data_IF_313772942621
#
_entry.id   IF_313772942621
#
_cell.length_a   1.000
_cell.length_b   1.000
_cell.length_c   1.000
_cell.angle_alpha   90.00
_cell.angle_beta   90.00
_cell.angle_gamma   90.00
#
_symmetry.space_group_name_H-M   'P 1'
#
loop_
_entity.id
_entity.type
_entity.pdbx_description
1 polymer ?
#
# COMPACT_ATOMS: atom_id res chain seq x y z
N UNK A 1 8.29 -28.40 19.98
CA UNK A 1 9.04 -27.79 21.11
C UNK A 1 9.30 -26.27 21.11
N UNK A 2 9.06 -25.86 22.37
CA UNK A 2 9.03 -24.14 22.43
C UNK A 2 10.28 -23.76 21.92
N UNK A 3 10.34 -22.01 21.80
CA UNK A 3 11.65 -21.74 21.41
C UNK A 3 12.14 -21.56 22.66
N UNK A 4 13.72 -21.29 22.86
CA UNK A 4 14.40 -21.12 24.00
C UNK A 4 14.92 -19.74 23.92
N UNK A 5 14.90 -18.72 24.98
CA UNK A 5 15.91 -17.60 24.60
C UNK A 5 17.00 -17.85 25.31
N UNK A 6 18.48 -17.80 24.29
CA UNK A 6 19.48 -18.24 24.13
C UNK A 6 20.37 -16.66 24.63
N UNK A 7 19.97 -15.23 24.16
CA UNK A 7 20.52 -14.32 25.24
C UNK A 7 19.37 -13.29 25.46
N UNK A 8 19.46 -12.61 26.44
CA UNK A 8 18.38 -11.71 26.93
C UNK A 8 19.08 -10.55 27.44
N UNK A 9 18.59 -9.28 27.46
CA UNK A 9 19.48 -8.28 28.25
C UNK A 9 18.31 -7.20 27.47
N UNK A 10 18.54 -5.58 28.26
CA UNK A 10 17.67 -4.58 28.05
C UNK A 10 17.35 -4.16 26.69
N UNK A 11 17.67 -4.40 25.91
CA UNK A 11 17.81 -3.79 24.48
C UNK A 11 17.68 -4.91 23.48
N UNK A 12 18.31 -6.41 23.98
CA UNK A 12 18.48 -7.34 22.49
C UNK A 12 17.72 -8.64 23.14
N UNK A 13 17.05 -8.81 22.23
CA UNK A 13 16.81 -10.69 22.57
C UNK A 13 16.96 -11.54 21.74
N UNK A 14 17.78 -13.10 22.08
CA UNK A 14 17.57 -14.29 20.86
C UNK A 14 16.97 -15.26 21.05
N UNK A 15 16.26 -15.34 20.17
CA UNK A 15 15.53 -16.90 20.85
C UNK A 15 16.26 -17.66 19.45
N UNK A 16 15.80 -19.08 20.39
CA UNK A 16 16.66 -20.10 19.79
C UNK A 16 15.28 -21.26 19.04
N UNK A 17 15.26 -21.82 17.79
CA UNK A 17 14.42 -22.66 17.89
C UNK A 17 14.93 -23.72 16.73
N UNK A 18 14.96 -24.51 17.58
CA UNK A 18 15.90 -26.11 16.84
C UNK A 18 14.83 -27.20 16.41
N UNK A 19 15.07 -27.42 15.53
CA UNK A 19 14.24 -28.15 13.91
C UNK A 19 15.41 -29.42 13.54
N UNK A 20 15.17 -29.98 12.53
CA UNK A 20 15.50 -31.19 11.68
C UNK A 20 16.41 -30.82 10.65
N UNK A 21 16.44 -29.33 10.21
CA UNK A 21 16.78 -28.66 9.21
C UNK A 21 18.90 -28.75 9.29
N UNK A 22 19.46 -29.20 8.61
CA UNK A 22 20.81 -29.10 8.34
C UNK A 22 21.84 -27.69 7.99
N UNK A 23 20.59 -27.12 7.80
CA UNK A 23 21.01 -25.32 7.79
C UNK A 23 20.37 -24.57 8.90
N UNK A 24 21.09 -23.80 9.56
CA UNK A 24 20.46 -22.57 10.48
C UNK A 24 20.03 -21.15 9.01
N UNK A 25 18.69 -20.99 9.68
CA UNK A 25 18.16 -19.31 9.97
C UNK A 25 18.55 -18.67 10.50
N UNK A 26 18.93 -17.77 10.22
CA UNK A 26 19.01 -16.46 11.04
C UNK A 26 18.20 -15.01 11.15
N UNK A 27 17.34 -14.91 11.69
CA UNK A 27 16.22 -13.88 11.05
C UNK A 27 16.21 -12.52 12.16
N UNK A 28 16.26 -11.09 11.28
CA UNK A 28 15.88 -9.97 11.64
C UNK A 28 14.55 -9.29 11.55
N UNK A 29 13.82 -9.02 13.02
CA UNK A 29 12.40 -8.51 12.31
C UNK A 29 12.85 -6.98 12.27
N UNK A 30 11.32 -6.48 11.58
CA UNK A 30 12.04 -5.13 11.45
C UNK A 30 11.17 -4.08 12.59
N UNK A 31 11.28 -2.52 12.48
CA UNK A 31 10.82 -2.09 13.40
C UNK A 31 9.71 -2.06 13.28
N UNK A 32 9.37 -1.47 14.62
CA UNK A 32 7.95 -1.84 15.10
C UNK A 32 6.95 -3.09 16.45
N UNK A 33 8.23 -4.20 16.36
CA UNK A 33 8.00 -4.87 17.11
C UNK A 33 8.46 -5.02 18.97
N UNK A 34 8.60 -3.92 19.62
CA UNK A 34 9.28 -3.65 20.23
C UNK A 34 8.98 -4.30 21.48
N UNK A 35 7.66 -4.01 21.65
CA UNK A 35 6.79 -4.75 23.12
C UNK A 35 6.66 -6.00 22.65
N UNK A 36 6.95 -6.68 21.66
CA UNK A 36 6.79 -8.18 21.21
C UNK A 36 7.89 -8.97 21.51
N UNK A 37 9.30 -8.41 21.55
CA UNK A 37 10.55 -8.84 21.34
C UNK A 37 10.71 -10.20 22.08
N UNK A 38 9.82 -10.12 23.18
CA UNK A 38 10.48 -11.57 24.41
C UNK A 38 9.58 -12.64 23.10
N UNK A 39 8.54 -12.56 22.58
CA UNK A 39 7.35 -14.07 21.92
C UNK A 39 7.61 -13.80 21.12
N UNK A 40 7.94 -13.17 19.87
CA UNK A 40 7.95 -12.87 18.23
C UNK A 40 9.07 -12.65 17.69
N UNK A 41 9.47 -13.33 16.43
CA UNK A 41 10.40 -12.97 15.89
C UNK A 41 10.14 -13.44 14.38
N UNK A 42 10.91 -12.56 13.18
CA UNK A 42 10.52 -12.63 11.80
C UNK A 42 10.28 -14.60 11.81
N UNK A 43 9.43 -15.28 11.15
CA UNK A 43 9.35 -16.57 10.19
C UNK A 43 8.82 -17.21 11.11
N UNK A 44 9.02 -16.62 12.90
CA UNK A 44 8.23 -18.15 13.47
C UNK A 44 7.21 -19.03 13.61
N UNK A 45 6.23 -18.60 13.05
CA UNK A 45 5.66 -19.70 12.55
C UNK A 45 5.76 -20.49 11.31
N UNK A 46 6.57 -19.75 10.11
CA UNK A 46 6.93 -20.61 9.09
C UNK A 46 7.94 -21.65 9.93
N UNK A 47 9.12 -21.79 10.17
CA UNK A 47 10.22 -22.47 11.00
C UNK A 47 9.51 -23.31 12.13
N UNK A 48 8.72 -23.23 12.95
CA UNK A 48 8.36 -23.89 13.57
C UNK A 48 7.42 -24.84 12.90
N UNK A 49 6.58 -24.33 11.55
CA UNK A 49 5.64 -25.46 10.67
C UNK A 49 6.39 -26.07 9.78
N UNK A 50 7.74 -25.48 9.28
CA UNK A 50 8.36 -26.60 8.44
C UNK A 50 9.61 -27.52 9.59
N UNK A 51 9.56 -27.40 10.52
CA UNK A 51 10.76 -27.78 11.58
C UNK A 51 12.20 -27.25 10.83
N UNK A 52 12.24 -26.24 10.38
CA UNK A 52 13.61 -24.83 10.08
C UNK A 52 14.13 -24.88 11.61
N UNK A 53 15.73 -25.40 11.66
CA UNK A 53 16.59 -24.58 13.00
C UNK A 53 16.18 -23.17 12.51
N UNK A 54 16.25 -22.42 14.08
CA UNK A 54 16.02 -20.84 13.53
C UNK A 54 16.41 -19.88 14.63
N UNK A 55 17.37 -19.20 14.61
CA UNK A 55 17.79 -18.04 15.52
C UNK A 55 16.92 -16.67 15.26
N UNK A 56 16.45 -15.89 16.13
CA UNK A 56 15.01 -14.91 16.24
C UNK A 56 15.81 -13.83 16.82
N UNK A 57 16.54 -12.85 16.09
CA UNK A 57 16.73 -11.91 16.79
C UNK A 57 15.64 -10.14 16.96
N UNK A 58 15.42 -10.47 17.83
CA UNK A 58 14.15 -8.70 18.41
C UNK A 58 15.37 -8.22 19.20
N UNK A 59 14.46 -6.50 19.13
CA UNK A 59 15.36 -5.49 19.88
C UNK A 59 13.87 -5.34 20.32
N UNK A 60 14.17 -4.46 21.75
CA UNK A 60 13.22 -3.71 22.72
C UNK A 60 13.43 -2.34 22.54
N UNK A 61 13.88 -2.10 21.66
CA UNK A 61 14.12 -0.61 21.40
C UNK A 61 14.22 -0.48 20.28
N UNK A 62 14.49 0.97 19.67
CA UNK A 62 14.32 1.34 18.41
C UNK A 62 15.79 1.90 17.85
N UNK A 63 16.75 0.80 18.41
CA UNK A 63 18.12 1.34 18.34
C UNK A 63 18.75 0.62 16.69
N UNK A 64 18.04 -0.25 15.72
CA UNK A 64 17.98 -0.56 14.55
C UNK A 64 19.30 -2.24 14.78
N UNK A 65 19.67 -2.51 15.74
CA UNK A 65 19.87 -4.19 15.97
C UNK A 65 21.44 -3.26 16.23
N UNK A 66 21.64 -1.80 16.70
CA UNK A 66 23.02 -1.16 17.10
C UNK A 66 23.06 -0.57 18.04
N UNK A 67 23.25 -1.52 18.96
CA UNK A 67 24.20 -1.83 20.53
C UNK A 67 25.35 -2.39 20.80
N UNK A 68 25.77 -2.44 22.46
CA UNK A 68 26.79 -2.80 22.66
C UNK A 68 26.31 -4.45 23.17
N UNK A 69 25.21 -4.62 23.31
CA UNK A 69 24.87 -5.95 23.95
C UNK A 69 24.94 -6.52 22.49
N UNK A 70 24.35 -5.75 21.39
CA UNK A 70 24.62 -7.01 19.85
C UNK A 70 25.56 -7.77 19.47
N UNK A 71 26.82 -7.25 20.03
CA UNK A 71 28.07 -7.53 20.02
C UNK A 71 27.90 -9.01 20.90
N UNK A 72 27.65 -8.96 22.27
CA UNK A 72 27.72 -9.94 22.96
C UNK A 72 26.60 -11.13 22.23
N UNK A 73 25.32 -10.52 22.07
CA UNK A 73 24.25 -11.16 20.84
C UNK A 73 24.88 -12.01 19.30
N UNK A 74 25.73 -11.52 18.99
CA UNK A 74 26.31 -12.25 17.84
C UNK A 74 27.87 -13.21 17.98
N UNK A 75 28.33 -13.12 19.58
CA UNK A 75 28.97 -14.06 19.74
C UNK A 75 28.60 -15.02 20.40
N UNK A 76 26.93 -15.20 21.31
CA UNK A 76 26.21 -16.28 21.63
C UNK A 76 25.87 -16.78 20.18
N UNK A 77 25.48 -16.44 19.32
CA UNK A 77 24.45 -16.96 17.76
C UNK A 77 25.71 -17.62 17.01
N UNK A 78 27.37 -16.71 17.34
CA UNK A 78 28.04 -17.43 16.52
C UNK A 78 28.13 -18.68 16.96
N UNK A 79 28.23 -19.41 18.69
CA UNK A 79 28.86 -20.92 18.74
C UNK A 79 27.48 -21.69 18.54
N UNK A 80 25.81 -20.94 17.98
CA UNK A 80 24.80 -22.09 18.31
C UNK A 80 25.31 -22.13 16.81
N UNK A 81 25.46 -21.39 15.53
CA UNK A 81 25.92 -21.53 14.07
C UNK A 81 26.63 -22.44 13.53
N UNK A 82 27.78 -22.79 14.65
CA UNK A 82 28.89 -24.09 14.32
C UNK A 82 28.80 -25.28 14.28
N UNK A 83 27.53 -25.72 14.17
CA UNK A 83 26.89 -27.43 14.24
C UNK A 83 26.00 -27.27 13.36
N UNK A 84 26.24 -26.16 12.29
CA UNK A 84 25.27 -26.21 11.12
C UNK A 84 26.21 -26.05 9.72
N UNK A 85 25.62 -27.10 8.55
CA UNK A 85 26.37 -26.98 7.38
C UNK A 85 26.23 -25.74 6.72
N UNK A 86 24.99 -24.70 6.91
CA UNK A 86 25.05 -23.41 5.91
C UNK A 86 24.47 -22.87 7.19
N UNK A 87 24.09 -21.67 6.96
CA UNK A 87 23.38 -20.30 7.95
C UNK A 87 22.91 -19.61 6.42
N UNK A 88 21.76 -19.23 6.76
CA UNK A 88 21.59 -18.42 6.05
C UNK A 88 20.57 -16.86 7.04
N UNK A 89 21.19 -15.88 7.02
CA UNK A 89 20.46 -14.42 7.13
C UNK A 89 19.08 -14.06 6.94
N UNK A 90 18.51 -13.63 7.28
CA UNK A 90 16.75 -13.27 6.50
C UNK A 90 16.48 -11.71 7.11
N UNK A 91 16.03 -10.94 6.61
CA UNK A 91 15.71 -9.48 7.63
C UNK A 91 14.37 -9.31 6.57
N UNK A 92 14.05 -7.91 7.48
CA UNK A 92 13.11 -6.62 6.68
C UNK A 92 13.57 -5.60 7.23
N UNK A 93 13.24 -4.56 6.48
CA UNK A 93 13.56 -3.07 6.40
C UNK A 93 15.07 -2.73 7.80
N UNK A 94 14.65 -2.46 9.09
CA UNK A 94 15.86 -2.35 9.59
C UNK A 94 16.02 -3.73 10.22
N UNK A 95 15.87 -4.92 10.11
CA UNK A 95 16.40 -6.57 10.44
C UNK A 95 17.11 -6.60 9.07
N UNK A 96 16.66 -6.30 7.72
CA UNK A 96 17.11 -6.40 6.58
C UNK A 96 18.66 -5.77 6.37
N UNK A 97 18.53 -4.35 6.83
CA UNK A 97 20.27 -4.14 7.31
C UNK A 97 20.55 -4.62 8.18
N UNK A 98 20.48 -5.35 9.38
CA UNK A 98 21.14 -6.22 10.33
C UNK A 98 21.67 -7.62 10.05
N UNK A 99 21.14 -8.23 8.81
CA UNK A 99 21.46 -9.10 8.75
C UNK A 99 22.40 -9.12 7.53
N UNK A 100 22.59 -7.86 6.58
CA UNK A 100 23.79 -7.79 6.12
C UNK A 100 24.79 -6.66 6.75
N UNK A 101 24.44 -6.51 7.85
CA UNK A 101 25.60 -5.74 8.86
C UNK A 101 26.08 -6.60 9.57
N UNK A 102 25.67 -7.61 9.94
CA UNK A 102 25.96 -8.63 10.62
C UNK A 102 26.78 -10.04 9.66
N UNK A 103 26.46 -9.76 8.32
CA UNK A 103 26.97 -10.97 7.11
C UNK A 103 28.34 -11.27 7.77
N UNK A 104 29.08 -10.71 7.66
CA UNK A 104 30.82 -10.96 8.02
C UNK A 104 30.43 -11.49 9.29
N UNK A 105 30.59 -11.26 10.48
CA UNK A 105 30.53 -11.43 11.95
C UNK A 105 29.58 -12.75 11.94
N UNK A 106 28.71 -13.16 11.32
CA UNK A 106 27.79 -14.38 11.30
C UNK A 106 28.13 -15.12 10.66
N UNK A 107 29.39 -14.81 9.55
CA UNK A 107 29.76 -16.10 8.26
C UNK A 107 28.65 -16.58 7.41
N UNK A 108 27.59 -15.68 6.81
CA UNK A 108 26.13 -16.02 6.46
C UNK A 108 27.08 -16.71 5.13
N UNK A 109 26.53 -17.65 4.66
CA UNK A 109 26.57 -18.29 3.72
C UNK A 109 25.91 -17.29 2.57
N UNK A 110 24.64 -17.21 2.64
CA UNK A 110 23.23 -16.67 2.12
C UNK A 110 22.35 -15.32 3.17
N UNK A 111 22.58 -14.01 2.92
CA UNK A 111 21.55 -13.07 2.76
C UNK A 111 20.02 -13.18 1.97
N UNK A 112 19.23 -13.03 2.61
CA UNK A 112 18.03 -12.21 1.73
C UNK A 112 17.59 -11.26 2.57
N UNK A 113 17.38 -10.27 1.70
CA UNK A 113 17.64 -9.04 2.36
C UNK A 113 15.70 -8.50 1.54
N UNK A 114 15.19 -8.10 2.42
CA UNK A 114 13.87 -7.49 2.27
C UNK A 114 14.12 -6.16 2.60
N UNK A 115 14.03 -5.21 1.30
CA UNK A 115 14.23 -3.40 1.65
C UNK A 115 15.36 -3.08 2.41
N UNK A 116 16.78 -3.68 2.38
CA UNK A 116 17.08 -3.26 3.44
C UNK A 116 17.57 -1.14 3.12
N UNK A 117 17.67 -1.26 4.80
CA UNK A 117 17.90 0.34 5.06
C UNK A 117 19.23 0.57 5.34
N UNK A 118 20.09 1.38 4.52
CA UNK A 118 21.39 1.93 4.40
C UNK A 118 22.09 1.89 5.56
N UNK A 119 21.31 3.38 6.33
CA UNK A 119 21.14 3.82 7.66
C UNK A 119 20.15 4.29 7.69
N UNK A 120 20.02 4.90 9.05
CA UNK A 120 19.10 5.98 9.69
C UNK A 120 19.79 7.47 10.15
N UNK A 121 21.45 7.47 9.99
CA UNK A 121 22.08 8.25 9.92
C UNK A 121 22.17 9.37 8.92
N UNK A 122 21.24 10.40 9.09
CA UNK A 122 21.24 11.63 7.77
C UNK A 122 22.59 11.86 7.38
N UNK A 123 23.54 11.98 8.06
CA UNK A 123 25.02 12.02 7.70
C UNK A 123 25.61 10.82 6.23
N UNK A 124 25.18 9.64 6.32
CA UNK A 124 25.85 8.69 5.70
C UNK A 124 24.84 8.76 4.36
N UNK A 125 23.18 8.76 4.27
CA UNK A 125 22.26 8.28 3.19
C UNK A 125 21.18 9.30 3.49
N UNK A 126 20.50 9.78 2.10
CA UNK A 126 19.12 10.63 2.49
C UNK A 126 18.18 10.00 3.56
N UNK A 127 17.85 10.43 4.76
CA UNK A 127 16.87 9.29 5.15
C UNK A 127 15.51 10.63 5.55
N UNK A 128 14.08 9.98 6.06
CA UNK A 128 13.38 11.09 5.89
C UNK A 128 13.27 11.54 7.51
N UNK A 129 13.28 13.08 7.69
CA UNK A 129 13.41 13.30 9.10
C UNK A 129 13.28 12.82 10.27
N UNK A 130 11.82 12.08 10.43
CA UNK A 130 11.61 10.71 11.09
C UNK A 130 12.09 9.73 11.87
N UNK A 131 12.75 9.23 10.52
CA UNK A 131 13.68 7.96 10.99
C UNK A 131 14.78 8.40 11.13
N UNK A 132 15.74 9.72 10.93
CA UNK A 132 16.97 10.38 11.44
C UNK A 132 16.75 11.06 13.05
N UNK A 133 15.51 11.35 13.63
CA UNK A 133 15.25 11.28 14.73
C UNK A 133 15.66 10.52 15.42
N UNK A 134 15.28 9.17 15.00
CA UNK A 134 15.96 8.03 16.05
C UNK A 134 17.15 8.00 15.99
N UNK A 135 17.89 8.26 15.29
CA UNK A 135 19.44 8.62 15.56
C UNK A 135 19.92 8.81 16.34
N UNK A 136 20.63 7.68 17.59
CA UNK A 136 21.07 9.02 18.49
C UNK A 136 22.42 9.34 18.54
N UNK A 137 23.30 9.32 19.25
CA UNK A 137 24.98 10.15 19.29
C UNK A 137 25.92 8.52 18.64
N UNK A 138 25.31 7.37 19.83
CA UNK A 138 25.85 6.09 19.87
C UNK A 138 25.65 5.48 18.63
N UNK A 139 24.55 5.86 17.38
CA UNK A 139 24.25 5.70 16.37
C UNK A 139 24.57 6.12 15.07
N UNK A 140 25.55 7.04 15.51
CA UNK A 140 26.61 7.72 14.56
C UNK A 140 27.18 6.78 14.10
N UNK A 141 27.43 6.93 12.23
CA UNK A 141 28.53 6.20 11.20
C UNK A 141 27.67 4.42 11.23
N UNK A 142 26.44 4.39 11.89
CA UNK A 142 25.92 2.71 12.10
C UNK A 142 25.91 2.21 10.34
N UNK A 143 25.48 3.17 9.57
CA UNK A 143 25.44 2.12 7.96
C UNK A 143 26.29 1.06 7.90
N UNK A 144 25.33 0.42 6.95
CA UNK A 144 26.88 -0.70 6.38
C UNK A 144 27.82 -0.15 5.51
N UNK A 145 28.96 -0.99 5.99
CA UNK A 145 29.94 -0.91 5.32
C UNK A 145 30.57 -1.93 4.11
N UNK A 146 31.67 -1.48 3.74
CA UNK A 146 31.78 -3.16 2.67
C UNK A 146 32.57 -3.57 3.60
N UNK A 147 33.42 -3.74 4.63
CA UNK A 147 33.83 -4.57 5.45
C UNK A 147 32.76 -5.50 6.45
N UNK A 148 31.51 -5.13 6.14
CA UNK A 148 30.47 -6.21 7.20
C UNK A 148 29.88 -7.03 6.37
N UNK A 149 30.29 -6.81 4.68
CA UNK A 149 29.12 -7.85 3.92
C UNK A 149 30.08 -9.67 3.83
N UNK A 150 29.40 -9.91 3.97
CA UNK A 150 29.66 -11.82 3.25
C UNK A 150 28.87 -12.56 2.72
N UNK A 151 29.28 -13.63 2.18
CA UNK A 151 28.61 -14.47 1.42
C UNK A 151 27.69 -14.00 0.26
N UNK A 152 26.72 -15.02 -0.34
CA UNK A 152 25.36 -14.40 -1.06
C UNK A 152 24.86 -13.42 -1.04
N UNK A 153 24.50 -12.25 -1.39
CA UNK A 153 23.24 -10.91 -0.69
C UNK A 153 22.71 -11.07 -1.86
N UNK A 154 21.06 -11.19 -1.64
CA UNK A 154 20.10 -11.41 -2.52
C UNK A 154 18.69 -10.06 -2.02
N UNK A 155 19.08 -8.97 -2.56
CA UNK A 155 18.30 -7.83 -2.16
C UNK A 155 16.88 -7.87 -2.78
N UNK A 156 15.81 -8.15 -2.28
CA UNK A 156 14.54 -8.11 -3.14
C UNK A 156 13.93 -6.16 -2.24
N UNK A 157 13.89 -5.74 -3.04
CA UNK A 157 12.94 -4.55 -3.38
C UNK A 157 12.40 -3.78 -4.52
N UNK A 158 11.52 -3.08 -4.04
CA UNK A 158 11.17 -1.90 -5.47
C UNK A 158 12.06 -1.01 -5.86
N UNK A 159 12.35 -1.59 -7.41
CA UNK A 159 12.68 -0.46 -7.96
C UNK A 159 12.60 1.26 -8.09
N UNK A 160 11.17 1.01 -7.85
CA UNK A 160 10.47 2.32 -7.96
C UNK A 160 10.21 3.07 -6.66
N UNK A 161 10.49 2.75 -5.64
CA UNK A 161 10.69 3.12 -3.86
C UNK A 161 12.41 3.56 -3.93
N UNK A 162 12.51 4.78 -3.86
CA UNK A 162 13.71 5.91 -4.08
C UNK A 162 14.63 5.44 -3.36
N UNK A 163 14.68 5.62 -1.90
CA UNK A 163 15.32 4.88 -0.47
C UNK A 163 15.81 3.36 -0.84
N UNK A 164 15.04 2.36 -0.94
CA UNK A 164 15.32 1.31 -1.47
C UNK A 164 16.40 1.23 -2.26
N UNK A 165 16.26 1.94 -3.79
CA UNK A 165 17.20 1.54 -4.63
C UNK A 165 18.06 2.25 -4.19
N UNK A 166 18.48 3.22 -3.90
CA UNK A 166 19.42 3.81 -3.69
C UNK A 166 20.57 2.87 -2.46
N UNK A 167 20.02 2.40 -1.54
CA UNK A 167 20.28 1.81 0.00
C UNK A 167 20.59 0.19 -1.08
N UNK A 168 20.02 -0.15 -2.17
CA UNK A 168 20.64 -1.60 -2.86
C UNK A 168 21.82 -1.27 -3.87
N UNK A 169 21.34 -0.21 -4.24
CA UNK A 169 22.61 0.33 -5.61
C UNK A 169 24.30 0.43 -4.77
N UNK A 170 24.08 1.07 -3.78
CA UNK A 170 25.24 1.47 -2.56
C UNK A 170 25.60 -0.28 -2.10
N UNK A 171 24.75 -0.80 -1.75
CA UNK A 171 25.43 -2.07 -1.44
C UNK A 171 25.96 -2.99 -2.61
N UNK A 172 25.40 -3.07 -3.81
CA UNK A 172 26.09 -3.75 -5.21
C UNK A 172 27.40 -2.93 -5.15
N UNK A 173 27.95 -1.55 -5.15
CA UNK A 173 28.77 -0.68 -5.06
C UNK A 173 29.79 -1.14 -4.00
N UNK A 174 29.69 -2.24 -2.87
CA UNK A 174 31.04 -2.55 -2.03
C UNK A 174 31.29 -3.76 -2.49
N UNK A 175 30.82 -4.56 -4.01
CA UNK A 175 31.28 -5.19 -4.32
C UNK A 175 32.39 -5.11 -5.49
N UNK A 176 32.20 -4.04 -5.67
CA UNK A 176 33.50 -3.38 -6.57
C UNK A 176 35.11 -4.26 -6.44
N UNK A 177 35.61 -4.66 -7.35
CA UNK A 177 36.93 -5.74 -7.34
C UNK A 177 36.67 -6.57 -5.96
N UNK A 178 35.66 -7.02 -5.41
CA UNK A 178 35.44 -8.07 -4.49
C UNK A 178 35.06 -9.26 -5.69
N UNK A 179 35.80 -10.71 -4.85
CA UNK A 179 34.88 -11.87 -5.74
C UNK A 179 35.13 -12.67 -4.66
N UNK A 180 34.54 -12.79 -3.30
CA UNK A 180 34.51 -13.24 -2.33
C UNK A 180 32.89 -13.23 -1.48
N UNK A 181 32.16 -11.76 -2.43
CA UNK A 181 30.90 -11.51 -2.69
C UNK A 181 30.38 -11.46 -3.54
N UNK A 182 29.00 -11.87 -3.61
CA UNK A 182 27.95 -11.46 -5.04
C UNK A 182 26.83 -10.90 -4.08
N UNK A 183 26.10 -9.99 -4.66
CA UNK A 183 24.92 -9.02 -4.81
C UNK A 183 24.49 -9.17 -5.79
N UNK A 184 22.97 -10.29 -5.93
CA UNK A 184 21.81 -10.10 -6.66
C UNK A 184 20.77 -9.27 -6.37
N UNK A 185 20.39 -8.19 -7.07
CA UNK A 185 19.23 -7.23 -7.09
C UNK A 185 18.18 -7.64 -7.09
N UNK A 186 17.06 -8.49 -6.76
CA UNK A 186 15.63 -9.15 -7.22
C UNK A 186 14.68 -7.56 -7.17
N UNK A 187 14.18 -7.14 -8.17
CA UNK A 187 13.10 -6.19 -8.08
C UNK A 187 11.86 -6.64 -7.96
N UNK A 188 11.03 -6.40 -7.32
CA UNK A 188 10.05 -7.06 -6.45
C UNK A 188 9.08 -5.59 -7.06
N UNK A 189 8.45 -5.15 -8.25
CA UNK A 189 7.30 -4.33 -8.52
C UNK A 189 6.00 -3.96 -7.84
N UNK A 190 5.88 -2.50 -7.51
CA UNK A 190 4.75 -1.97 -6.84
C UNK A 190 4.66 -2.79 -5.42
N UNK A 191 5.87 -3.15 -4.65
CA UNK A 191 5.88 -3.66 -2.98
C UNK A 191 5.98 -2.28 -2.05
N UNK A 192 6.35 -1.31 -2.86
CA UNK A 192 6.90 0.09 -1.55
C UNK A 192 7.88 -0.61 -0.78
N UNK A 193 8.14 -0.07 0.72
CA UNK A 193 9.29 -0.88 1.20
C UNK A 193 8.90 -1.84 2.07
N UNK A 194 7.42 -2.50 2.52
CA UNK A 194 7.44 -2.97 2.66
C UNK A 194 7.39 -4.87 2.04
N UNK A 195 8.57 -5.04 1.13
CA UNK A 195 8.33 -6.04 0.20
C UNK A 195 7.75 -7.35 0.76
N UNK A 196 8.02 -7.68 1.72
CA UNK A 196 7.64 -9.11 2.11
C UNK A 196 5.98 -9.33 2.16
N UNK A 197 4.87 -7.97 2.63
CA UNK A 197 3.68 -7.96 2.46
C UNK A 197 3.40 -8.28 1.04
N UNK A 198 4.10 -7.83 0.28
CA UNK A 198 3.89 -8.74 -1.67
C UNK A 198 4.17 -10.17 -1.62
N UNK A 199 4.72 -10.82 -0.42
CA UNK A 199 5.59 -12.01 -1.34
C UNK A 199 4.78 -13.07 0.25
N UNK A 200 4.11 -12.66 0.99
CA UNK A 200 3.85 -13.21 2.33
C UNK A 200 3.39 -14.18 1.79
N UNK A 201 3.45 -15.71 2.86
CA UNK A 201 2.90 -16.66 2.35
C UNK A 201 3.93 -17.48 3.33
N UNK A 202 4.05 -18.67 3.96
CA UNK A 202 4.49 -19.70 4.45
C UNK A 202 5.75 -20.79 3.46
N UNK A 203 4.61 -21.23 2.33
CA UNK A 203 5.41 -21.61 0.91
C UNK A 203 6.27 -20.81 0.33
N UNK A 204 6.17 -19.54 0.15
CA UNK A 204 6.58 -18.58 -0.51
C UNK A 204 8.06 -18.00 0.45
N UNK A 205 8.03 -18.30 1.40
CA UNK A 205 9.54 -17.97 2.16
C UNK A 205 9.96 -19.05 2.24
N UNK A 206 9.53 -20.45 2.56
CA UNK A 206 10.42 -21.68 2.04
C UNK A 206 10.80 -21.57 0.96
N UNK A 207 10.14 -21.34 -0.51
CA UNK A 207 10.90 -21.21 -1.65
C UNK A 207 11.70 -20.68 -2.15
N UNK A 208 11.71 -19.02 -1.40
CA UNK A 208 12.83 -18.22 -1.31
C UNK A 208 14.08 -18.81 -0.86
N UNK A 209 13.80 -19.33 0.75
CA UNK A 209 15.12 -20.37 0.89
C UNK A 209 15.73 -20.66 0.57
N UNK A 210 15.17 -21.77 0.18
CA UNK A 210 15.37 -23.12 -0.71
C UNK A 210 16.26 -22.54 -2.15
N UNK A 211 15.48 -21.47 -2.84
CA UNK A 211 16.64 -21.15 -3.93
C UNK A 211 17.48 -20.14 -4.04
N UNK A 212 17.62 -19.65 -2.76
CA UNK A 212 18.31 -18.26 -2.52
C UNK A 212 19.92 -19.42 -2.33
N UNK A 213 19.80 -20.57 -1.12
CA UNK A 213 20.48 -21.54 -0.82
C UNK A 213 20.64 -22.66 -1.68
N UNK A 214 20.50 -23.09 -2.88
CA UNK A 214 20.65 -24.10 -3.65
C UNK A 214 22.29 -23.94 -4.00
N UNK A 215 22.72 -24.80 -4.74
CA UNK A 215 23.80 -24.58 -5.06
C UNK A 215 24.37 -23.94 -6.76
N UNK A 216 22.99 -23.67 -7.40
CA UNK A 216 23.07 -23.28 -8.48
C UNK A 216 23.93 -21.48 -8.53
N UNK A 217 24.46 -21.39 -9.07
CA UNK A 217 25.12 -19.96 -9.44
C UNK A 217 24.54 -18.76 -8.73
N UNK A 218 24.91 -17.86 -8.21
CA UNK A 218 24.53 -16.68 -8.26
C UNK A 218 23.40 -15.83 -8.85
N UNK A 219 23.90 -16.02 -10.22
CA UNK A 219 22.60 -15.22 -11.27
C UNK A 219 21.75 -16.00 -11.51
N UNK A 220 22.02 -17.65 -11.87
CA UNK A 220 20.51 -18.42 -11.53
C UNK A 220 19.87 -18.47 -10.81
N UNK A 221 20.13 -18.15 -9.36
CA UNK A 221 19.33 -18.41 -8.11
C UNK A 221 18.61 -16.79 -8.24
N UNK A 222 19.19 -15.86 -8.66
CA UNK A 222 18.76 -14.47 -8.98
C UNK A 222 17.65 -14.59 -9.93
N UNK A 223 17.77 -14.59 -10.82
CA UNK A 223 16.75 -14.94 -11.92
C UNK A 223 15.73 -15.96 -11.20
N UNK A 224 15.50 -17.13 -10.83
CA UNK A 224 14.86 -17.70 -10.43
C UNK A 224 13.90 -17.17 -9.15
N UNK A 225 14.40 -16.75 -8.44
CA UNK A 225 14.04 -15.55 -7.77
C UNK A 225 13.66 -14.63 -8.03
N UNK A 226 13.56 -13.74 -8.78
CA UNK A 226 12.72 -12.58 -9.83
C UNK A 226 11.48 -13.92 -10.44
N UNK A 227 11.73 -14.91 -10.60
CA UNK A 227 10.56 -15.51 -11.52
C UNK A 227 9.83 -15.64 -10.18
N UNK A 228 10.09 -16.39 -9.45
CA UNK A 228 9.15 -16.91 -8.10
C UNK A 228 8.52 -15.97 -7.11
N UNK A 229 9.10 -14.71 -7.15
CA UNK A 229 8.71 -13.45 -7.13
C UNK A 229 7.67 -12.68 -7.61
N UNK A 230 7.57 -12.84 -9.20
CA UNK A 230 6.77 -12.16 -10.09
C UNK A 230 5.53 -13.66 -9.58
N UNK A 231 5.42 -14.50 -9.62
CA UNK A 231 4.54 -15.67 -9.42
C UNK A 231 3.47 -15.21 -8.16
N UNK A 232 4.20 -15.01 -6.74
CA UNK A 232 3.91 -14.71 -5.70
C UNK A 232 2.89 -13.22 -5.70
N UNK A 233 3.23 -12.38 -6.28
CA UNK A 233 2.60 -10.97 -6.27
C UNK A 233 1.26 -11.05 -7.05
N UNK A 234 1.47 -12.15 -8.30
CA UNK A 234 0.12 -11.80 -9.11
C UNK A 234 -1.12 -12.48 -8.25
N UNK A 235 -0.86 -13.14 -7.02
CA UNK A 235 -1.79 -13.44 -6.64
C UNK A 235 -2.40 -13.18 -5.16
N UNK A 236 -0.82 -12.04 -4.84
CA UNK A 236 -1.00 -11.17 -3.49
C UNK A 236 -1.65 -10.11 -3.19
N UNK A 237 -3.06 -9.81 -2.47
CA UNK A 237 -3.81 -8.60 -1.97
C UNK A 237 -3.05 -7.70 -1.89
N UNK A 238 -1.74 -7.59 -1.11
CA UNK A 238 -1.15 -6.41 -0.76
C UNK A 238 -0.60 -5.62 -2.17
N UNK A 239 -0.24 -6.48 -2.77
CA UNK A 239 1.01 -5.92 -4.15
C UNK A 239 -0.18 -5.91 -5.25
N UNK A 240 -1.32 -6.72 -5.05
CA UNK A 240 -2.08 -6.00 -6.22
C UNK A 240 -2.74 -4.76 -6.03
N UNK A 241 -3.45 -4.29 -4.76
CA UNK A 241 -3.75 -3.17 -4.13
C UNK A 241 -2.98 -2.00 -4.29
N UNK A 242 -1.55 -2.36 -3.57
CA UNK A 242 -0.62 -1.01 -4.18
C UNK A 242 -0.43 -0.97 -6.16
N UNK A 243 -0.61 -2.11 -7.15
CA UNK A 243 -0.43 -1.39 -7.96
C UNK A 243 -1.63 -0.55 -8.08
N UNK A 244 -3.18 -0.93 -7.77
CA UNK A 244 -4.22 -0.03 -8.07
C UNK A 244 -3.69 1.30 -7.68
N UNK A 245 -3.39 1.41 -6.39
CA UNK A 245 -2.66 3.12 -5.53
C UNK A 245 -1.68 3.20 -6.62
N UNK A 246 -0.88 2.72 -7.14
CA UNK A 246 0.21 3.39 -7.92
C UNK A 246 -0.41 3.94 -9.68
N UNK A 247 -1.58 3.27 -9.85
CA UNK A 247 -1.85 2.90 -11.04
C UNK A 247 -3.23 3.79 -11.63
N UNK A 248 -3.85 4.23 -10.57
CA UNK A 248 -5.41 5.05 -10.60
C UNK A 248 -5.47 6.16 -11.13
N UNK A 249 -4.77 6.94 -10.93
CA UNK A 249 -4.42 8.04 -11.89
C UNK A 249 -3.53 8.18 -12.78
N UNK A 250 -2.62 7.65 -13.20
CA UNK A 250 -1.73 7.72 -13.92
C UNK A 250 -2.10 6.63 -15.54
N UNK A 251 -2.48 5.86 -15.12
CA UNK A 251 -3.14 4.74 -16.24
C UNK A 251 -4.57 3.77 -15.36
N UNK A 252 -5.45 4.57 -15.33
CA UNK A 252 -6.79 4.23 -15.29
C UNK A 252 -7.55 3.20 -15.80
N UNK A 253 -7.41 3.35 -17.17
CA UNK A 253 -8.02 1.86 -17.77
C UNK A 253 -7.28 0.80 -17.53
N UNK A 254 -5.93 0.71 -17.50
CA UNK A 254 -5.45 -0.19 -17.15
C UNK A 254 -5.58 -0.78 -15.52
N UNK A 255 -5.88 -0.03 -14.68
CA UNK A 255 -6.52 -0.50 -13.23
C UNK A 255 -7.69 -0.67 -13.45
N UNK A 256 -8.90 -0.11 -14.17
CA UNK A 256 -9.91 -0.97 -14.56
C UNK A 256 -10.07 -2.18 -15.05
N UNK A 257 -8.74 -2.90 -15.92
CA UNK A 257 -8.60 -4.01 -16.66
C UNK A 257 -7.97 -4.73 -16.08
N UNK A 258 -7.31 -4.57 -14.84
CA UNK A 258 -7.13 -5.21 -13.51
C UNK A 258 -8.04 -5.55 -13.15
N UNK A 259 -9.29 -4.76 -12.44
CA UNK A 259 -10.34 -5.17 -11.77
C UNK A 259 -11.23 -6.16 -12.56
N UNK A 260 -11.49 -5.64 -13.55
CA UNK A 260 -12.45 -6.24 -14.64
C UNK A 260 -11.74 -7.93 -15.00
N UNK A 261 -10.83 -7.93 -14.78
CA UNK A 261 -10.18 -9.64 -15.20
C UNK A 261 -10.79 -10.84 -13.95
N UNK A 262 -10.81 -11.59 -14.57
CA UNK A 262 -11.27 -12.65 -13.49
C UNK A 262 -10.38 -13.27 -12.36
N UNK A 263 -8.85 -12.92 -12.79
CA UNK A 263 -8.16 -13.46 -12.25
C UNK A 263 -8.37 -12.30 -10.51
N UNK A 264 -8.81 -11.13 -10.73
CA UNK A 264 -8.78 -10.38 -9.50
C UNK A 264 -10.16 -11.00 -8.64
N UNK A 265 -11.21 -11.08 -9.12
CA UNK A 265 -12.40 -11.87 -8.42
C UNK A 265 -11.94 -13.31 -7.48
N UNK A 266 -10.87 -13.85 -8.29
CA UNK A 266 -10.33 -14.60 -7.15
C UNK A 266 -9.06 -14.87 -6.32
N UNK A 267 -8.79 -13.19 -6.38
CA UNK A 267 -7.72 -12.61 -5.10
C UNK A 267 -8.47 -13.43 -3.93
N UNK A 268 -7.61 -14.26 -3.08
CA UNK A 268 -7.73 -14.30 -1.71
C UNK A 268 -7.97 -12.64 -0.85
N UNK A 269 -8.93 -12.79 0.10
CA UNK A 269 -8.76 -11.47 0.76
C UNK A 269 -9.19 -10.03 0.14
N UNK A 270 -9.61 -10.12 -1.02
CA UNK A 270 -10.29 -9.31 -1.64
C UNK A 270 -11.39 -8.08 -1.25
N UNK A 271 -11.80 -8.28 -0.04
CA UNK A 271 -12.46 -7.74 0.59
C UNK A 271 -11.59 -6.21 1.39
N UNK A 272 -10.06 -6.65 1.73
CA UNK A 272 -9.04 -5.92 2.46
C UNK A 272 -8.65 -4.57 0.64
N UNK A 273 -8.71 -5.02 0.06
CA UNK A 273 -8.78 -4.46 -1.33
C UNK A 273 -9.76 -3.34 -1.21
N UNK A 274 -11.60 -4.27 -1.47
CA UNK A 274 -12.45 -3.37 -1.75
C UNK A 274 -12.65 -2.57 -0.88
N UNK A 275 -12.86 -2.27 0.74
CA UNK A 275 -12.77 -1.68 1.58
C UNK A 275 -12.08 -0.25 1.57
N UNK A 276 -11.47 -0.18 0.48
CA UNK A 276 -11.11 1.41 0.38
C UNK A 276 -11.30 1.96 -0.85
N UNK A 277 -12.86 2.16 -0.67
CA UNK A 277 -14.51 2.89 -1.33
C UNK A 277 -13.41 3.95 -2.29
N UNK A 278 -12.81 4.75 -1.36
CA UNK A 278 -12.28 6.15 -1.86
C UNK A 278 -11.43 5.65 -3.10
N UNK A 279 -10.27 4.77 -3.47
CA UNK A 279 -9.65 4.77 -4.79
C UNK A 279 -10.32 4.39 -5.58
N UNK A 280 -11.43 3.40 -5.37
CA UNK A 280 -12.39 3.17 -6.79
C UNK A 280 -13.19 4.20 -7.17
N UNK A 281 -14.02 5.20 -6.39
CA UNK A 281 -14.68 6.06 -6.62
C UNK A 281 -13.85 7.27 -7.26
N UNK A 282 -12.96 7.56 -6.72
CA UNK A 282 -11.93 8.26 -7.65
C UNK A 282 -11.20 7.92 -9.13
N UNK A 283 -11.33 6.51 -8.92
CA UNK A 283 -11.05 5.97 -10.26
C UNK A 283 -12.23 6.20 -11.65
N UNK A 284 -13.46 5.85 -10.73
CA UNK A 284 -14.68 6.03 -11.98
C UNK A 284 -14.50 7.46 -11.97
N UNK A 285 -14.70 8.64 -11.45
CA UNK A 285 -14.24 9.46 -11.76
C UNK A 285 -13.23 10.49 -13.04
N UNK A 286 -11.87 9.71 -12.76
CA UNK A 286 -10.58 10.07 -13.44
C UNK A 286 -11.26 9.05 -14.61
N UNK A 287 -12.07 8.47 -14.36
CA UNK A 287 -12.00 7.25 -16.05
C UNK A 287 -13.48 8.03 -16.79
N UNK A 288 -14.25 8.55 -16.35
CA UNK A 288 -15.05 9.14 -16.60
C UNK A 288 -14.86 10.73 -17.73
N UNK A 289 -14.19 11.11 -16.49
CA UNK A 289 -13.72 12.68 -17.05
C UNK A 289 -12.11 12.56 -18.35
N UNK A 290 -12.07 11.17 -18.53
CA UNK A 290 -11.10 10.80 -19.48
C UNK A 290 -11.52 10.08 -20.26
N UNK A 291 -13.18 10.38 -20.47
CA UNK A 291 -13.94 9.65 -21.61
C UNK A 291 -14.38 8.68 -21.52
N UNK A 292 -13.45 7.61 -20.57
CA UNK A 292 -13.92 5.82 -20.24
C UNK A 292 -15.54 5.81 -19.45
N UNK A 293 -16.51 6.45 -20.13
CA UNK A 293 -17.99 6.84 -19.29
C UNK A 293 -18.33 5.19 -19.41
N UNK A 294 -18.27 4.14 -20.19
CA UNK A 294 -18.87 2.68 -19.45
C UNK A 294 -17.77 2.02 -19.04
N UNK A 295 -16.50 2.45 -18.59
CA UNK A 295 -15.48 2.02 -17.77
C UNK A 295 -15.76 1.95 -16.25
N UNK A 296 -16.37 3.58 -16.21
CA UNK A 296 -16.38 4.63 -14.79
C UNK A 296 -17.45 3.62 -14.46
N UNK A 297 -18.87 3.64 -14.97
CA UNK A 297 -20.22 3.06 -14.96
C UNK A 297 -20.14 1.46 -14.32
N UNK A 298 -19.59 0.89 -15.22
CA UNK A 298 -19.48 -0.85 -14.99
C UNK A 298 -18.55 -0.83 -13.67
N UNK A 299 -17.39 -0.07 -13.14
CA UNK A 299 -16.99 -0.04 -12.29
C UNK A 299 -17.78 0.28 -10.60
N UNK A 300 -18.57 1.63 -10.86
CA UNK A 300 -19.36 1.89 -10.00
C UNK A 300 -20.65 1.14 -9.54
N UNK A 301 -21.47 0.15 -10.59
CA UNK A 301 -22.32 -0.88 -10.45
C UNK A 301 -21.52 -2.22 -9.51
N UNK A 302 -20.08 -2.48 -10.11
CA UNK A 302 -19.77 -3.08 -9.21
C UNK A 302 -19.58 -2.71 -7.68
N UNK A 303 -18.97 -1.74 -7.45
CA UNK A 303 -19.05 -1.31 -5.97
C UNK A 303 -20.23 -1.29 -5.53
N UNK A 304 -21.43 -1.08 -6.02
CA UNK A 304 -23.14 -0.88 -5.23
C UNK A 304 -23.41 -2.30 -5.10
N UNK A 305 -23.18 -3.56 -6.26
CA UNK A 305 -23.56 -4.34 -5.68
C UNK A 305 -22.52 -5.22 -4.74
N UNK A 306 -20.97 -5.37 -4.80
CA UNK A 306 -20.49 -5.66 -3.59
C UNK A 306 -20.75 -4.71 -2.42
N UNK A 307 -21.28 -3.63 -2.28
CA UNK A 307 -21.65 -3.10 -0.52
C UNK A 307 -23.18 -3.88 -0.54
N UNK A 308 -24.19 -3.53 -1.61
CA UNK A 308 -25.70 -4.52 -1.37
C UNK A 308 -25.40 -6.34 -0.96
N UNK A 309 -24.55 -7.05 -1.77
CA UNK A 309 -24.63 -8.30 -2.14
C UNK A 309 -23.34 -9.29 -1.43
N UNK A 310 -22.21 -8.55 -1.27
CA UNK A 310 -21.02 -9.04 -0.91
C UNK A 310 -20.22 -9.62 -2.04
N UNK A 311 -20.64 -9.06 -3.42
CA UNK A 311 -20.31 -9.74 -5.02
C UNK A 311 -19.64 -8.70 -5.69
N UNK A 312 -18.26 -8.96 -5.47
CA UNK A 312 -17.69 -7.90 -6.39
C UNK A 312 -17.61 -8.52 -8.05
N UNK A 313 -18.34 -8.57 -8.90
CA UNK A 313 -18.03 -9.09 -10.19
C UNK A 313 -18.15 -8.09 -11.39
N UNK A 314 -17.26 -6.95 -11.65
CA UNK A 314 -16.74 -6.28 -12.23
C UNK A 314 -16.64 -6.77 -13.98
N UNK A 315 -16.31 -8.11 -13.95
CA UNK A 315 -15.87 -8.83 -15.01
C UNK A 315 -17.12 -9.37 -15.96
N UNK A 316 -18.19 -9.10 -15.16
CA UNK A 316 -19.28 -9.92 -15.84
C UNK A 316 -20.18 -8.55 -16.21
N UNK A 317 -19.58 -7.30 -15.75
CA UNK A 317 -20.69 -6.25 -16.34
C UNK A 317 -19.60 -5.27 -17.34
N UNK A 318 -18.17 -5.75 -17.69
CA UNK A 318 -17.63 -4.93 -18.82
C UNK A 318 -18.03 -5.23 -20.23
N UNK A 319 -19.10 -5.92 -20.57
CA UNK A 319 -20.06 -6.34 -22.00
C UNK A 319 -21.38 -6.14 -21.84
N UNK A 320 -21.76 -5.37 -20.12
CA UNK A 320 -23.08 -5.10 -20.48
C UNK A 320 -23.47 -3.85 -21.14
N UNK A 321 -25.02 -3.89 -21.77
CA UNK A 321 -25.18 -2.23 -22.48
C UNK A 321 -25.68 -1.52 -21.75
N UNK A 322 -25.21 -0.38 -22.27
CA UNK A 322 -25.66 0.89 -21.57
C UNK A 322 -27.53 0.89 -21.50
N UNK A 323 -27.94 0.96 -20.16
CA UNK A 323 -29.32 1.07 -19.98
C UNK A 323 -28.59 2.50 -19.00
N UNK A 324 -29.93 3.50 -19.49
CA UNK A 324 -29.97 4.97 -19.01
C UNK A 324 -30.46 4.77 -17.85
N UNK A 325 -29.26 5.75 -16.92
CA UNK A 325 -29.71 5.92 -15.48
C UNK A 325 -29.83 7.41 -15.71
N UNK A 326 -30.20 8.03 -14.02
CA UNK A 326 -29.57 9.04 -13.29
C UNK A 326 -28.48 9.27 -13.26
N UNK A 327 -28.10 10.40 -13.84
CA UNK A 327 -26.56 11.34 -13.41
C UNK A 327 -26.26 10.90 -12.02
N UNK A 328 -25.34 10.89 -11.81
CA UNK A 328 -24.47 11.46 -10.09
C UNK A 328 -23.29 11.93 -10.32
N UNK A 329 -23.22 13.29 -9.38
CA UNK A 329 -22.31 14.17 -9.23
C UNK A 329 -21.11 13.45 -8.42
N UNK A 330 -20.20 13.05 -8.38
CA UNK A 330 -18.46 12.51 -8.10
C UNK A 330 -18.10 14.11 -8.19
N UNK A 331 -17.71 14.34 -6.61
CA UNK A 331 -16.56 15.35 -6.50
C UNK A 331 -15.05 14.79 -6.53
N UNK A 332 -13.87 15.42 -6.54
CA UNK A 332 -12.49 14.93 -7.03
C UNK A 332 -12.11 14.08 -5.52
N UNK A 333 -12.64 13.63 -4.75
CA UNK A 333 -12.54 12.22 -3.45
C UNK A 333 -13.11 11.53 -3.78
N UNK A 334 -14.35 11.52 -4.68
CA UNK A 334 -15.23 10.11 -5.13
C UNK A 334 -16.01 10.05 -4.66
N UNK A 335 -17.02 11.49 -3.55
CA UNK A 335 -17.96 11.58 -3.11
C UNK A 335 -19.02 11.93 -3.61
N UNK A 336 -19.93 11.40 -3.24
CA UNK A 336 -21.44 11.83 -4.20
C UNK A 336 -21.93 13.40 -3.72
N UNK A 337 -22.45 14.15 -4.53
CA UNK A 337 -23.25 15.31 -3.86
C UNK A 337 -24.57 14.67 -2.96
N UNK A 338 -24.86 14.84 -2.18
CA UNK A 338 -26.05 15.08 -1.45
C UNK A 338 -26.43 16.34 -1.47
N UNK A 339 -28.14 16.14 -0.66
CA UNK A 339 -28.79 17.28 -0.29
C UNK A 339 -29.63 16.83 1.23
N UNK A 340 -29.21 17.16 2.31
CA UNK A 340 -30.06 17.65 3.42
C UNK A 340 -30.46 17.97 3.76
N UNK A 341 -31.78 17.41 4.00
CA UNK A 341 -33.46 17.66 4.31
C UNK A 341 -33.56 18.65 5.38
N UNK A 342 -33.00 18.32 6.39
CA UNK A 342 -32.52 18.79 7.77
C UNK A 342 -31.99 20.29 7.52
N UNK A 343 -30.96 20.25 6.89
CA UNK A 343 -29.76 21.17 6.80
C UNK A 343 -30.57 22.11 5.89
N UNK A 344 -31.17 22.12 5.09
CA UNK A 344 -31.25 22.58 3.75
C UNK A 344 -30.22 23.09 2.91
N UNK A 345 -29.07 22.37 2.85
CA UNK A 345 -27.67 22.38 2.23
C UNK A 345 -27.46 21.27 1.15
N UNK A 346 -26.66 21.65 0.60
CA UNK A 346 -25.41 20.17 0.31
C UNK A 346 -24.64 19.78 0.25
N UNK A 347 -24.71 18.47 0.33
CA UNK A 347 -23.54 17.63 1.83
C UNK A 347 -22.97 16.73 0.47
N UNK A 348 -21.83 16.21 1.03
CA UNK A 348 -20.89 15.16 0.62
C UNK A 348 -20.82 14.05 1.56
N UNK A 349 -21.26 12.81 0.99
CA UNK A 349 -21.49 11.44 0.85
C UNK A 349 -21.05 10.72 0.46
N UNK A 350 -21.35 9.29 0.88
CA UNK A 350 -20.70 7.88 0.19
C UNK A 350 -21.94 7.51 -0.81
N UNK A 351 -21.93 7.05 -2.38
CA UNK A 351 -22.45 6.71 -3.29
C UNK A 351 -23.37 5.71 -2.46
N UNK A 352 -23.22 4.59 -1.55
CA UNK A 352 -24.38 3.27 -1.55
C UNK A 352 -24.36 4.29 -0.17
N UNK A 353 -23.95 4.66 0.95
CA UNK A 353 -24.67 4.93 1.64
C UNK A 353 -24.87 6.46 2.13
N UNK A 354 -25.60 6.92 1.99
CA UNK A 354 -26.19 8.60 2.09
C UNK A 354 -25.61 8.48 3.86
N UNK A 355 -24.90 9.34 4.39
CA UNK A 355 -24.96 9.46 5.73
C UNK A 355 -26.07 10.78 6.07
N UNK A 356 -26.66 10.35 7.16
CA UNK A 356 -27.63 11.06 7.91
C UNK A 356 -28.94 10.81 7.05
N UNK A 357 -29.55 11.94 6.63
CA UNK A 357 -30.94 13.16 6.28
C UNK A 357 -30.52 13.69 4.84
N UNK A 358 -28.88 13.02 4.48
CA UNK A 358 -28.85 13.82 2.71
C UNK A 358 -29.33 12.30 1.72
N UNK A 359 -29.86 13.07 0.75
CA UNK A 359 -30.45 12.50 -0.65
C UNK A 359 -29.76 12.91 -2.08
N UNK A 360 -29.45 11.84 -2.40
CA UNK A 360 -28.23 12.20 -3.81
C UNK A 360 -28.96 13.51 -5.08
N UNK A 361 -28.32 13.91 -5.08
CA UNK A 361 -28.32 14.89 -6.07
C UNK A 361 -28.25 14.41 -7.03
N UNK A 362 -28.94 14.28 -8.67
CA UNK A 362 -28.83 14.18 -9.86
C UNK A 362 -29.21 15.48 -10.63
N UNK A 363 -29.10 14.92 -12.08
CA UNK A 363 -29.79 15.86 -12.93
C UNK A 363 -30.60 15.60 -13.91
N UNK A 364 -31.30 16.71 -14.37
CA UNK A 364 -32.09 16.50 -15.29
C UNK A 364 -32.19 17.63 -15.98
N UNK A 365 -32.26 17.32 -17.60
CA UNK A 365 -32.39 18.37 -18.91
C UNK A 365 -33.75 18.82 -18.97
N UNK A 366 -33.73 20.38 -18.79
CA UNK A 366 -35.08 21.06 -19.49
C UNK A 366 -34.98 22.16 -20.36
N UNK A 367 -35.48 22.10 -21.73
CA UNK A 367 -34.98 23.25 -22.70
C UNK A 367 -34.18 23.67 -22.43
N UNK A 368 -33.29 22.41 -22.73
CA UNK A 368 -31.19 22.93 -22.87
C UNK A 368 -31.09 23.22 -21.80
N UNK A 369 -31.32 23.33 -20.50
CA UNK A 369 -30.74 23.41 -19.60
C UNK A 369 -30.50 22.13 -18.46
N UNK A 370 -29.52 21.81 -18.26
CA UNK A 370 -29.41 20.74 -16.99
C UNK A 370 -29.28 21.32 -15.50
N UNK A 371 -30.48 21.15 -14.87
CA UNK A 371 -30.76 21.19 -13.59
C UNK A 371 -30.60 19.90 -12.28
N UNK A 372 -29.76 20.52 -11.65
CA UNK A 372 -29.99 19.73 -10.05
C UNK A 372 -31.30 19.24 -9.97
N UNK A 373 -31.42 18.11 -9.71
CA UNK A 373 -32.48 17.74 -8.90
C UNK A 373 -32.39 16.22 -7.79
N UNK A 374 -32.94 16.76 -7.03
CA UNK A 374 -33.21 16.02 -5.85
C UNK A 374 -34.63 14.68 -5.97
N UNK A 375 -34.37 13.31 -5.49
CA UNK A 375 -35.71 12.69 -5.72
C UNK A 375 -35.91 12.40 -4.38
N UNK A 376 -37.46 12.01 -4.08
CA UNK A 376 -37.75 11.96 -2.97
C UNK A 376 -38.87 11.41 -2.58
N UNK A 377 -39.40 10.38 -2.08
CA UNK A 377 -40.70 9.52 -2.15
C UNK A 377 -41.34 9.42 -3.67
N UNK A 378 -40.22 8.45 -4.89
CA UNK A 378 -40.67 8.93 -6.11
C UNK A 378 -40.87 10.09 -7.07
N UNK A 379 -41.01 11.71 -6.15
CA UNK A 379 -41.23 12.78 -6.41
C UNK A 379 -39.67 13.74 -6.82
N UNK A 380 -39.80 14.23 -8.29
CA UNK A 380 -38.52 14.83 -8.47
C UNK A 380 -38.24 16.33 -8.01
N UNK A 381 -37.58 16.77 -7.14
CA UNK A 381 -37.59 18.03 -6.84
C UNK A 381 -36.37 19.28 -7.63
N UNK A 382 -36.42 20.40 -7.55
CA UNK A 382 -35.18 21.18 -7.49
C UNK A 382 -34.81 22.21 -7.01
N UNK A 383 -33.66 21.88 -6.58
CA UNK A 383 -32.68 22.99 -5.67
C UNK A 383 -33.05 24.31 -5.65
N UNK A 384 -33.42 25.24 -4.90
CA UNK A 384 -33.64 27.14 -5.18
C UNK A 384 -32.76 27.56 -4.12
N UNK A 385 -31.51 27.77 -4.54
CA UNK A 385 -31.18 28.67 -3.61
C UNK A 385 -31.95 30.04 -3.14
N UNK A 386 -32.14 30.43 -1.96
CA UNK A 386 -32.58 31.49 -0.94
C UNK A 386 -31.32 32.08 -0.28
N UNK A 387 -32.09 32.78 0.64
CA UNK A 387 -31.01 33.56 1.49
C UNK A 387 -30.34 32.73 2.51
N UNK A 388 -29.22 32.18 2.51
CA UNK A 388 -28.49 31.36 3.47
C UNK A 388 -28.98 29.87 3.79
N UNK A 389 -30.25 29.35 2.71
CA UNK A 389 -30.42 28.04 2.48
C UNK A 389 -30.69 27.24 1.04
N UNK A 390 -31.01 26.44 1.18
CA UNK A 390 -31.53 26.06 -0.33
C UNK A 390 -32.93 25.15 -0.48
N UNK A 391 -34.06 25.62 -1.24
CA UNK A 391 -35.48 25.19 -1.18
C UNK A 391 -35.48 24.15 -2.33
N UNK A 392 -36.38 23.36 -1.60
CA UNK A 392 -37.06 22.19 -2.67
C UNK A 392 -38.14 22.61 -3.52
N UNK A 393 -38.04 23.08 -4.88
CA UNK A 393 -39.44 23.34 -5.68
C UNK A 393 -40.03 22.11 -6.79
N UNK A 394 -40.99 22.32 -7.19
CA UNK A 394 -41.46 21.19 -7.82
C UNK A 394 -41.42 21.29 -9.43
N UNK A 395 -40.72 23.01 -9.66
CA UNK A 395 -40.62 23.11 -11.47
C UNK A 395 -39.06 23.79 -11.02
N UNK A 396 -38.30 23.60 -12.43
CA UNK A 396 -37.00 24.40 -12.30
C UNK A 396 -37.01 25.92 -11.58
N UNK A 397 -35.55 25.49 -10.75
CA UNK A 397 -35.29 26.55 -10.34
C UNK A 397 -34.44 27.57 -10.09
N UNK A 398 -33.46 28.48 -9.70
CA UNK A 398 -32.69 29.68 -9.73
C UNK A 398 -31.16 28.36 -9.91
N UNK A 399 -31.17 27.25 -9.79
CA UNK A 399 -29.88 26.64 -9.67
C UNK A 399 -29.68 25.61 -11.30
N UNK A 400 -28.41 25.81 -11.75
CA UNK A 400 -28.19 25.28 -13.11
C UNK A 400 -27.23 24.15 -12.96
N UNK A 401 -26.50 23.21 -13.17
CA UNK A 401 -25.52 22.47 -13.78
C UNK A 401 -25.05 22.54 -14.92
N UNK A 402 -23.62 23.83 -14.79
CA UNK A 402 -22.70 24.20 -15.87
C UNK A 402 -21.33 23.04 -15.99
N UNK A 403 -21.20 22.91 -17.03
CA UNK A 403 -19.76 22.14 -17.39
C UNK A 403 -19.21 23.23 -17.72
N UNK A 404 -17.79 22.76 -17.02
CA UNK A 404 -16.40 24.06 -16.96
C UNK A 404 -15.17 22.61 -17.67
N UNK A 405 -14.91 22.43 -18.94
CA UNK A 405 -14.36 21.82 -19.58
C UNK A 405 -14.73 20.08 -18.95
N UNK A 406 -14.09 19.19 -18.38
CA UNK A 406 -14.23 17.94 -18.18
C UNK A 406 -15.00 17.86 -16.49
N UNK A 407 -15.64 19.05 -15.83
CA UNK A 407 -15.99 19.21 -14.45
C UNK A 407 -17.50 19.42 -14.74
N UNK A 408 -18.56 19.47 -13.63
CA UNK A 408 -19.60 20.07 -13.69
C UNK A 408 -19.51 20.76 -12.67
N UNK A 409 -20.35 22.03 -12.40
CA UNK A 409 -20.46 23.06 -10.92
C UNK A 409 -22.17 23.19 -11.22
N UNK A 410 -22.83 23.76 -9.85
CA UNK A 410 -23.80 24.05 -9.59
C UNK A 410 -23.66 25.76 -9.56
N UNK A 411 -24.39 26.14 -10.70
CA UNK A 411 -24.31 27.77 -10.55
C UNK A 411 -26.21 28.74 -10.62
N UNK A 412 -25.67 29.22 -9.71
CA UNK A 412 -26.93 30.00 -9.56
C UNK A 412 -27.26 31.26 -10.23
N UNK A 413 -28.84 31.69 -10.69
CA UNK A 413 -29.15 32.53 -11.69
C UNK A 413 -28.32 33.95 -11.48
N UNK A 414 -28.06 34.71 -10.09
CA UNK A 414 -27.01 35.35 -9.86
C UNK A 414 -25.49 35.13 -10.19
N UNK A 415 -25.21 34.10 -10.68
CA UNK A 415 -23.50 34.24 -11.05
C UNK A 415 -22.94 33.15 -10.10
N UNK A 416 -23.44 32.96 -8.71
CA UNK A 416 -22.80 32.32 -8.00
C UNK A 416 -22.79 30.78 -7.81
N UNK A 417 -21.32 30.20 -7.63
CA UNK A 417 -21.59 29.10 -7.42
C UNK A 417 -21.32 28.23 -6.06
N UNK A 418 -22.57 27.32 -6.47
CA UNK A 418 -22.72 26.68 -4.82
C UNK A 418 -21.94 25.84 -4.70
N UNK A 419 -21.32 25.91 -3.48
CA UNK A 419 -20.51 24.80 -2.45
C UNK A 419 -21.43 24.07 -1.33
N UNK A 420 -20.27 22.66 -1.39
CA UNK A 420 -20.80 21.70 0.04
C UNK A 420 -20.34 21.98 1.26
N UNK A 421 -19.39 22.93 1.33
CA UNK A 421 -19.15 23.90 2.85
C UNK A 421 -19.89 24.86 3.07
N UNK A 422 -20.81 24.94 3.89
CA UNK A 422 -21.63 26.06 4.66
C UNK A 422 -20.40 26.98 5.30
N UNK A 423 -19.41 27.95 4.70
CA UNK A 423 -19.06 29.31 4.98
C UNK A 423 -19.65 30.70 4.38
N UNK A 424 -21.07 30.96 4.56
CA UNK A 424 -21.77 32.11 3.85
C UNK A 424 -21.21 33.20 4.78
N UNK A 425 -19.73 33.45 4.74
CA UNK A 425 -19.22 35.24 4.54
C UNK A 425 -19.31 35.95 3.56
N UNK A 426 -18.97 37.11 3.25
CA UNK A 426 -18.57 37.55 1.84
C UNK A 426 -16.99 37.85 1.14
N UNK A 427 -17.03 37.73 -0.03
CA UNK A 427 -16.23 38.74 -0.52
C UNK A 427 -15.56 38.09 -1.58
N UNK A 428 -14.98 38.37 -2.74
CA UNK A 428 -14.68 38.45 -3.90
C UNK A 428 -13.02 38.43 -3.53
N UNK A 429 -12.45 37.28 -4.16
CA UNK A 429 -11.11 37.34 -4.84
C UNK A 429 -10.96 35.85 -5.48
N UNK A 430 -10.41 35.62 -6.38
CA UNK A 430 -9.45 34.21 -6.61
C UNK A 430 -8.79 33.75 -5.34
N UNK A 431 -8.54 32.41 -5.63
CA UNK A 431 -7.35 32.01 -4.68
C UNK A 431 -8.17 31.49 -2.79
N UNK A 432 -9.12 31.18 -3.11
CA UNK A 432 -9.85 29.81 -1.85
C UNK A 432 -10.88 29.40 -2.43
N UNK A 433 -10.56 27.63 -2.19
CA UNK A 433 -10.67 26.62 -2.87
C UNK A 433 -11.80 25.89 -1.62
N UNK A 434 -13.27 26.09 -2.53
CA UNK A 434 -14.67 25.12 -2.20
C UNK A 434 -15.35 24.56 -2.92
N UNK A 435 -14.94 24.41 -4.66
CA UNK A 435 -16.03 24.62 -5.89
C UNK A 435 -15.06 22.79 -5.66
N UNK A 436 -15.98 22.21 -4.79
CA UNK A 436 -15.55 20.80 -5.22
C UNK A 436 -16.56 20.50 -7.22
N UNK A 437 -14.96 20.59 -7.94
CA UNK A 437 -15.44 20.31 -9.53
C UNK A 437 -15.86 18.98 -9.11
N UNK A 438 -16.95 18.49 -9.69
CA UNK A 438 -17.81 17.38 -10.01
C UNK A 438 -17.56 16.60 -11.08
N UNK A 439 -17.44 15.19 -11.53
CA UNK A 439 -17.50 14.31 -12.76
C UNK A 439 -18.96 13.31 -12.65
N UNK A 440 -19.75 14.52 -13.75
CA UNK A 440 -21.06 13.84 -14.24
C UNK A 440 -20.98 12.76 -14.67
N UNK A 441 -21.81 11.55 -13.56
CA UNK A 441 -21.89 9.83 -14.50
C UNK A 441 -22.64 9.77 -14.51
N UNK A 442 -23.02 8.75 -15.73
CA UNK A 442 -24.05 8.10 -15.76
C UNK A 442 -24.89 6.97 -15.41
N UNK A 443 -25.47 6.37 -14.15
CA UNK A 443 -25.49 4.54 -13.62
C UNK A 443 -26.24 3.66 -14.84
#
# INVERSE_FOLDING_TARGET
MDDQIIFDSDDIVVHFHKGSSDFLVITFIGIGHEESASTLYFGKPVFQKYDISCIGITTRQRNWYYSPNMHKALEVIWRYSAGYRKTIAIGLSAGAYAAIKYSMVLKTDVTIAFAPQLSIDDRETAVIPEWAALCTSSMRGMGIKREDISGDIFILHDRHHRDDRQSAETILGYTLGRSDVLVGLVNVPSAGHIVYESLKGSKNLMALIETASSTLPVRERQALLAQQTRAFRRENAVNIYNRIRAGFERHPLLTWQLLASRRFADVRKVDDILNDETIFYRLAAILNNRGYTHQARTLLRAMIRYHTTGDFRLYSLKDEPFIEGRPIFLDHRGRTLGYSLKRRQFTSSNIVWMEGDAVPVSSIEYDGVVYPTVSYLGKNFFPEKREGWISLGATPGNLSVVKQGKCSCILAEDGTFVSIVADFVSGWAQECLSYETFSKILL
#
